data_IF_469669096151
#
_entry.id   IF_469669096151
#
_cell.length_a   1.000
_cell.length_b   1.000
_cell.length_c   1.000
_cell.angle_alpha   90.00
_cell.angle_beta   90.00
_cell.angle_gamma   90.00
#
_symmetry.space_group_name_H-M   'P 1'
#
loop_
_entity.id
_entity.type
_entity.pdbx_description
1 polymer ?
#
# COMPACT_ATOMS: atom_id res chain seq x y z
N UNK A 1 3.82 -3.61 -9.57
CA UNK A 1 4.42 -2.43 -10.25
C UNK A 1 5.05 -2.07 -8.96
N UNK A 2 6.01 -1.63 -8.21
CA UNK A 2 6.71 -1.05 -6.83
C UNK A 2 7.11 0.19 -7.38
N UNK A 3 6.17 0.88 -6.95
CA UNK A 3 5.67 2.42 -6.81
C UNK A 3 6.12 3.44 -6.27
N UNK A 4 4.58 2.60 -5.26
CA UNK A 4 4.44 3.34 -3.73
C UNK A 4 5.48 4.08 -2.92
N UNK A 5 6.32 3.09 -2.90
CA UNK A 5 7.61 3.29 -1.96
C UNK A 5 8.62 4.40 -2.59
N UNK A 6 8.51 4.92 -3.86
CA UNK A 6 8.69 6.22 -4.65
C UNK A 6 8.12 7.30 -4.00
N UNK A 7 6.88 7.26 -3.82
CA UNK A 7 5.79 8.78 -4.36
C UNK A 7 6.01 9.32 -2.85
N UNK A 8 6.14 10.72 -3.17
CA UNK A 8 5.96 11.70 -2.02
C UNK A 8 5.03 11.92 -1.31
N UNK A 9 3.99 11.67 -1.81
CA UNK A 9 2.42 11.79 -1.81
C UNK A 9 1.23 10.97 -1.75
N UNK A 10 1.88 9.74 -1.18
CA UNK A 10 0.92 8.49 -1.22
C UNK A 10 -0.29 8.58 -1.72
N UNK A 11 -0.84 9.52 0.06
CA UNK A 11 -1.99 9.43 0.02
C UNK A 11 -2.93 10.24 -1.33
N UNK A 12 -2.19 11.13 -1.91
CA UNK A 12 -2.87 12.10 -3.12
C UNK A 12 -2.75 10.96 -4.65
N UNK A 13 -1.55 10.02 -4.61
CA UNK A 13 -1.97 8.60 -5.69
C UNK A 13 -3.17 7.67 -5.28
N UNK A 14 -2.93 7.18 -3.58
CA UNK A 14 -4.11 6.37 -3.39
C UNK A 14 -5.83 6.86 -3.78
N UNK A 15 -6.06 8.12 -3.28
CA UNK A 15 -7.11 8.97 -3.40
C UNK A 15 -7.42 9.19 -5.43
N UNK A 16 -6.23 9.62 -5.81
CA UNK A 16 -6.25 9.29 -7.55
C UNK A 16 -6.52 8.17 -8.06
N UNK A 17 -5.95 7.27 -7.44
CA UNK A 17 -6.28 5.60 -8.30
C UNK A 17 -7.84 5.46 -8.10
N UNK A 18 -8.10 5.72 -6.58
CA UNK A 18 -9.72 5.45 -5.80
C UNK A 18 -10.23 6.10 -6.65
N UNK A 19 -10.34 7.58 -7.13
CA UNK A 19 -11.41 8.50 -8.53
C UNK A 19 -11.17 8.12 -9.27
N UNK A 20 -10.56 7.23 -10.44
CA UNK A 20 -10.26 6.56 -11.34
C UNK A 20 -11.48 5.30 -11.32
N UNK A 21 -10.92 4.73 -10.85
CA UNK A 21 -11.98 3.47 -10.25
C UNK A 21 -13.38 3.53 -9.94
N UNK A 22 -13.83 4.83 -9.20
CA UNK A 22 -15.00 5.04 -8.71
C UNK A 22 -15.64 5.51 -10.23
N UNK A 23 -14.88 5.98 -11.17
CA UNK A 23 -15.53 7.04 -12.23
C UNK A 23 -15.75 5.65 -13.40
N UNK A 24 -15.46 4.71 -12.73
CA UNK A 24 -15.42 3.61 -14.33
C UNK A 24 -16.05 2.96 -13.53
N UNK A 25 -16.93 2.90 -12.88
CA UNK A 25 -18.08 1.61 -12.08
C UNK A 25 -17.37 1.10 -10.69
N UNK A 26 -16.17 1.30 -9.89
CA UNK A 26 -15.74 0.27 -9.30
C UNK A 26 -14.54 -0.55 -9.54
N UNK A 27 -13.96 -0.85 -9.04
CA UNK A 27 -13.05 -2.43 -9.31
C UNK A 27 -11.93 -2.04 -8.83
N UNK A 28 -10.90 -3.50 -8.64
CA UNK A 28 -9.78 -3.71 -7.70
C UNK A 28 -8.70 -3.24 -8.21
N UNK A 29 -7.95 -2.64 -7.16
CA UNK A 29 -6.68 -2.05 -7.13
C UNK A 29 -5.41 -3.29 -6.30
N UNK A 30 -4.68 -3.63 -7.54
CA UNK A 30 -3.32 -4.46 -7.22
C UNK A 30 -2.08 -3.65 -7.14
N UNK A 31 -1.83 -4.03 -5.97
CA UNK A 31 -0.30 -3.32 -5.59
C UNK A 31 0.84 -4.09 -4.84
N UNK A 32 1.72 -3.71 -5.51
CA UNK A 32 2.99 -4.69 -5.02
C UNK A 32 3.90 -3.55 -4.23
N UNK A 33 4.94 -4.51 -3.06
CA UNK A 33 5.68 -2.42 -2.39
C UNK A 33 6.83 -3.83 -1.70
N UNK A 34 8.28 -3.45 -1.54
CA UNK A 34 9.03 -4.16 -0.29
C UNK A 34 8.44 -3.98 0.90
N UNK A 35 8.39 -5.37 1.74
CA UNK A 35 7.62 -5.15 2.89
C UNK A 35 9.04 -5.52 4.12
N UNK A 36 8.67 -4.44 4.53
CA UNK A 36 8.89 -3.97 5.79
C UNK A 36 8.49 -3.69 7.53
N UNK A 37 8.51 -5.63 7.36
CA UNK A 37 7.84 -5.55 8.75
C UNK A 37 8.74 -5.48 10.26
N UNK A 38 8.79 -5.81 11.51
CA UNK A 38 9.17 -5.34 12.76
C UNK A 38 10.33 -6.76 12.65
N UNK A 39 9.74 -7.65 12.58
CA UNK A 39 11.10 -9.17 12.43
C UNK A 39 11.70 -8.65 11.51
N UNK A 40 11.65 -8.73 10.43
CA UNK A 40 12.85 -8.55 8.83
C UNK A 40 13.97 -6.91 9.65
N UNK A 41 13.15 -6.02 10.16
CA UNK A 41 13.90 -4.79 10.37
C UNK A 41 14.90 -5.06 11.79
N UNK A 42 14.37 -5.61 12.21
CA UNK A 42 15.13 -6.32 13.22
C UNK A 42 16.05 -7.42 13.14
N UNK A 43 16.24 -8.16 12.61
CA UNK A 43 16.69 -8.81 11.58
C UNK A 43 18.00 -8.08 10.92
N UNK A 44 17.62 -7.18 9.99
CA UNK A 44 18.60 -6.32 9.13
C UNK A 44 19.38 -5.79 10.56
N UNK A 45 19.04 -5.14 11.51
CA UNK A 45 19.85 -4.52 12.62
C UNK A 45 20.74 -4.78 13.42
N UNK A 46 19.98 -6.60 13.31
CA UNK A 46 21.10 -7.38 14.49
C UNK A 46 22.19 -7.48 13.34
N UNK A 47 21.84 -7.98 12.06
CA UNK A 47 23.18 -8.65 11.46
C UNK A 47 24.22 -7.21 11.04
N UNK A 48 23.88 -5.96 11.24
CA UNK A 48 24.61 -4.89 11.10
C UNK A 48 24.21 -4.17 9.19
N UNK A 49 23.39 -5.13 8.66
CA UNK A 49 22.59 -4.74 7.66
C UNK A 49 22.44 -3.00 7.04
N UNK A 50 21.61 -2.72 7.94
CA UNK A 50 21.15 -1.71 7.62
C UNK A 50 20.99 -0.57 6.33
N UNK A 51 22.58 -0.62 6.25
CA UNK A 51 23.16 0.75 5.09
C UNK A 51 22.87 0.12 3.80
N UNK A 52 23.16 -0.84 3.85
CA UNK A 52 23.34 -1.85 2.64
C UNK A 52 22.14 -1.94 2.30
N UNK A 53 21.25 -2.48 2.96
CA UNK A 53 19.18 -2.43 2.79
C UNK A 53 18.51 -0.85 2.59
N UNK A 54 19.04 -0.31 3.15
CA UNK A 54 18.74 1.33 3.06
C UNK A 54 19.06 2.12 1.71
N UNK A 55 20.38 1.76 1.17
CA UNK A 55 20.99 2.30 0.46
C UNK A 55 20.95 3.98 0.30
N UNK A 56 20.95 4.73 1.45
CA UNK A 56 20.92 5.73 1.44
C UNK A 56 21.66 6.59 -0.02
N UNK A 57 22.72 6.39 -0.39
CA UNK A 57 23.50 6.96 -1.36
C UNK A 57 22.74 6.69 -2.73
N UNK A 58 21.76 5.94 -2.52
CA UNK A 58 21.39 5.55 -4.04
C UNK A 58 20.71 6.41 -4.59
N UNK A 59 20.26 7.68 -4.97
CA UNK A 59 19.38 8.88 -5.87
C UNK A 59 18.41 8.04 -5.83
N UNK A 60 17.87 6.58 -6.70
CA UNK A 60 16.56 6.18 -7.03
C UNK A 60 16.19 5.43 -6.06
N UNK A 61 16.72 5.23 -4.48
CA UNK A 61 16.36 4.62 -3.54
C UNK A 61 14.96 4.71 -3.30
N UNK A 62 13.91 4.00 -2.61
CA UNK A 62 13.02 3.72 -2.01
C UNK A 62 12.84 5.00 -0.85
N UNK A 63 11.87 5.75 -0.65
CA UNK A 63 12.08 6.86 0.23
C UNK A 63 10.34 6.63 1.20
N UNK A 64 9.78 5.95 0.60
CA UNK A 64 8.93 5.32 1.68
C UNK A 64 8.90 3.43 2.06
N UNK A 65 9.28 3.25 3.32
CA UNK A 65 9.21 1.75 4.11
C UNK A 65 7.75 1.18 4.40
N UNK A 66 7.18 0.73 4.01
CA UNK A 66 6.02 -0.15 4.25
C UNK A 66 5.95 -1.28 5.08
N UNK A 67 5.13 -1.23 6.20
CA UNK A 67 4.66 -2.49 6.46
C UNK A 67 3.45 -3.26 6.21
N UNK A 68 2.87 -3.91 6.60
CA UNK A 68 1.54 -4.68 6.40
C UNK A 68 0.48 -3.38 7.08
N UNK A 69 0.75 -3.07 8.20
CA UNK A 69 0.16 -2.43 8.91
C UNK A 69 -0.44 -0.92 8.03
N UNK A 70 0.67 -0.21 8.24
CA UNK A 70 0.80 0.90 7.27
C UNK A 70 0.64 1.26 6.27
N UNK A 71 0.36 0.42 4.97
CA UNK A 71 -0.34 0.53 3.79
C UNK A 71 -1.89 0.18 3.91
N UNK A 72 -2.09 -0.90 4.73
CA UNK A 72 -3.56 -1.01 5.06
C UNK A 72 -4.21 0.54 5.40
N UNK A 73 -3.52 0.76 6.54
CA UNK A 73 -4.08 2.23 7.06
C UNK A 73 -4.45 3.28 5.91
N UNK A 74 -3.60 3.88 4.72
CA UNK A 74 -3.21 4.26 3.43
C UNK A 74 -3.96 3.87 2.50
N UNK A 75 -4.61 2.74 1.70
CA UNK A 75 -5.40 2.33 1.14
C UNK A 75 -7.12 2.37 2.39
N UNK A 76 -7.22 2.20 3.79
CA UNK A 76 -8.49 2.65 4.24
C UNK A 76 -8.88 3.64 4.17
N UNK A 77 -8.01 5.01 4.51
CA UNK A 77 -8.00 6.54 4.69
C UNK A 77 -8.33 6.87 2.81
N UNK A 78 -7.98 6.19 2.07
CA UNK A 78 -8.27 6.55 0.47
C UNK A 78 -9.74 5.86 0.34
N UNK A 79 -10.63 5.16 1.12
CA UNK A 79 -11.70 5.01 0.95
C UNK A 79 -11.63 2.93 0.09
N UNK A 80 -11.13 2.74 0.02
CA UNK A 80 -10.84 1.31 -0.16
C UNK A 80 -11.18 0.41 0.49
N UNK A 81 -11.92 -0.91 0.13
CA UNK A 81 -12.38 -2.33 1.22
C UNK A 81 -11.73 -2.96 0.99
N UNK A 82 -12.51 -4.26 1.60
CA UNK A 82 -11.91 -5.37 0.95
C UNK A 82 -10.43 -5.94 0.59
N UNK A 83 -9.71 -5.69 1.68
CA UNK A 83 -8.31 -5.95 0.99
C UNK A 83 -7.70 -7.38 1.68
N UNK A 84 -6.93 -7.63 0.88
CA UNK A 84 -6.52 -8.52 1.28
C UNK A 84 -4.60 -8.74 0.86
N UNK A 85 -3.69 -9.44 1.83
CA UNK A 85 -2.86 -9.14 1.77
C UNK A 85 -2.03 -10.50 1.66
N UNK A 86 -0.85 -10.39 0.98
CA UNK A 86 0.16 -11.77 0.30
C UNK A 86 1.18 -11.04 0.79
N UNK A 87 2.29 -11.88 1.20
CA UNK A 87 3.45 -12.22 1.45
C UNK A 87 4.30 -12.89 0.48
N UNK A 88 5.45 -12.07 0.01
CA UNK A 88 6.17 -13.10 -1.04
C UNK A 88 7.27 -12.97 -1.13
N UNK A 89 8.34 -14.36 -1.26
CA UNK A 89 9.94 -14.18 -1.35
C UNK A 89 10.20 -14.68 0.03
N UNK A 90 11.30 -15.48 0.62
CA UNK A 90 11.48 -16.30 2.01
C UNK A 90 10.60 -16.59 2.55
N UNK A 91 11.08 -16.87 3.97
CA UNK A 91 9.53 -17.71 5.07
C UNK A 91 8.93 -16.20 5.27
N UNK A 92 7.63 -16.37 5.97
CA UNK A 92 6.88 -15.80 6.35
C UNK A 92 7.26 -14.93 7.57
N UNK A 93 6.85 -13.26 7.88
CA UNK A 93 7.39 -12.15 8.21
C UNK A 93 8.69 -11.99 7.91
N UNK A 94 9.06 -12.78 7.28
CA UNK A 94 10.94 -12.07 6.61
C UNK A 94 11.02 -11.64 5.00
N UNK A 95 9.21 -11.97 4.52
CA UNK A 95 8.73 -11.20 2.61
C UNK A 95 10.20 -10.46 2.56
N UNK A 96 10.42 -10.68 1.14
CA UNK A 96 10.67 -9.62 0.62
C UNK A 96 9.80 -8.25 0.13
N UNK A 97 9.19 -8.50 -0.54
CA UNK A 97 7.95 -8.31 -1.10
C UNK A 97 6.61 -8.37 -0.30
N UNK A 98 5.63 -7.51 0.05
CA UNK A 98 4.44 -7.75 -0.41
C UNK A 98 3.19 -7.45 -1.38
N UNK A 99 2.16 -8.05 -1.51
CA UNK A 99 0.87 -7.10 -2.10
C UNK A 99 0.14 -7.12 -1.32
N UNK A 100 -0.91 -5.73 -1.73
CA UNK A 100 -2.30 -5.74 -1.38
C UNK A 100 -2.98 -6.03 -2.39
N UNK A 101 -4.28 -6.27 -2.66
CA UNK A 101 -5.46 -6.14 -3.27
C UNK A 101 -6.47 -5.51 -2.48
N UNK A 102 -7.35 -4.50 -2.98
CA UNK A 102 -8.45 -3.54 -2.83
C UNK A 102 -9.07 -3.18 -3.13
N UNK A 103 -10.24 -2.91 -2.89
CA UNK A 103 -11.60 -2.71 -3.51
C UNK A 103 -12.16 -1.29 -4.28
N UNK A 104 -12.47 -1.13 -4.68
CA UNK A 104 -12.68 0.26 -5.10
C UNK A 104 -14.45 0.61 -5.54
N UNK A 105 -15.84 1.04 -4.44
CA UNK A 105 -16.88 0.88 -4.55
C UNK A 105 -17.34 1.87 -5.91
N UNK A 106 -18.23 1.65 -6.45
CA UNK A 106 -18.66 2.08 -7.75
C UNK A 106 -19.17 3.72 -6.87
N UNK A 107 -19.39 4.91 -8.00
CA UNK A 107 -20.21 5.87 -7.32
C UNK A 107 -21.37 5.78 -6.52
N UNK A 108 -22.49 4.56 -7.64
CA UNK A 108 -23.79 4.11 -7.29
C UNK A 108 -23.96 3.78 -6.04
N UNK A 109 -22.65 3.00 -5.29
CA UNK A 109 -23.25 2.03 -4.49
C UNK A 109 -22.81 3.15 -3.54
N UNK A 110 -22.13 4.15 -3.65
CA UNK A 110 -21.14 5.27 -2.36
C UNK A 110 -22.99 6.28 -1.91
N UNK A 111 -23.40 6.46 -2.99
CA UNK A 111 -24.57 7.03 -2.79
C UNK A 111 -26.21 6.63 -1.89
N UNK A 112 -25.47 5.16 -2.60
CA UNK A 112 -26.53 4.41 -1.66
C UNK A 112 -26.42 4.04 0.04
N UNK A 113 -25.43 4.45 0.27
CA UNK A 113 -25.02 3.91 1.76
C UNK A 113 -25.28 5.53 2.77
N UNK A 114 -24.92 6.42 1.71
CA UNK A 114 -25.27 7.77 2.18
C UNK A 114 -27.14 8.48 2.06
N UNK A 115 -27.93 8.13 3.12
CA UNK A 115 -28.96 8.54 3.01
C UNK A 115 -29.17 9.54 3.58
N UNK A 116 -27.71 10.81 3.36
CA UNK A 116 -27.91 12.28 3.93
C UNK A 116 -27.99 13.20 2.72
N UNK A 117 -27.47 12.10 1.23
CA UNK A 117 -27.06 13.20 0.04
C UNK A 117 -28.43 13.15 -0.83
N UNK A 118 -29.60 13.32 -0.40
CA UNK A 118 -30.80 14.32 -0.64
C UNK A 118 -31.11 16.07 -0.67
N UNK A 119 -31.29 16.25 -1.82
CA UNK A 119 -30.71 18.01 -2.11
C UNK A 119 -32.29 18.53 -1.61
#
# INVERSE_FOLDING_TARGET
MEVIEHLYSPRTFAAFVRSILEANGGGRFILTTPYHGYLKNLSIALVGKADRHYSALWEGGHIKFWSRRTLAILLREAGFRNMAFTGAGRIPYLWRHMGFSAEAPAAAEIRACDPAAEP
#
